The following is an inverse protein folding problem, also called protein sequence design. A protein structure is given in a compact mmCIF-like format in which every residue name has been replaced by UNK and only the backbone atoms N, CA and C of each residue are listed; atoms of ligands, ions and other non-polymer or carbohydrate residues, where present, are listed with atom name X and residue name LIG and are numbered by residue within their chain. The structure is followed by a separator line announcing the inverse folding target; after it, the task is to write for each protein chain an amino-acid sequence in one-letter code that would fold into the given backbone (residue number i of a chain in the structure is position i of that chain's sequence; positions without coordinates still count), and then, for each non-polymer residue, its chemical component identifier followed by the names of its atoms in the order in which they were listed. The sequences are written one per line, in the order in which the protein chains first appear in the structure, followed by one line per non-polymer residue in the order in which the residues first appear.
data_IF_582497880254
#
_entry.id   IF_582497880254
#
_cell.length_a   1.000
_cell.length_b   1.000
_cell.length_c   1.000
_cell.angle_alpha   90.00
_cell.angle_beta   90.00
_cell.angle_gamma   90.00
#
_symmetry.space_group_name_H-M   'P 1'
#
loop_
_entity.id
_entity.type
_entity.pdbx_description
1 polymer ?
#
# COMPACT_ATOMS: atom_id res chain seq x y z
N UNK A 1 1.05 9.31 -27.45
CA UNK A 1 -0.84 9.20 -27.17
C UNK A 1 -1.90 9.37 -28.32
N UNK A 2 -1.33 10.99 -27.53
CA UNK A 2 -2.09 12.08 -28.83
C UNK A 2 -2.10 12.12 -30.13
N UNK A 3 -0.70 11.99 -30.83
CA UNK A 3 -0.21 12.06 -32.38
C UNK A 3 -1.13 10.61 -32.84
N UNK A 4 -1.14 9.45 -31.61
CA UNK A 4 -1.89 8.45 -31.95
C UNK A 4 -3.29 8.41 -32.20
N UNK A 5 -3.54 8.78 -31.34
CA UNK A 5 -5.32 9.57 -31.05
C UNK A 5 -5.66 8.31 -30.21
N UNK A 6 -4.67 8.23 -29.30
CA UNK A 6 -4.78 7.97 -27.97
C UNK A 6 -5.40 8.53 -27.02
N UNK A 7 -5.96 8.86 -26.07
CA UNK A 7 -6.65 10.28 -25.29
C UNK A 7 -7.49 9.44 -23.71
N UNK A 8 -7.09 8.19 -24.03
CA UNK A 8 -7.65 7.91 -22.71
C UNK A 8 -6.59 7.30 -22.03
N UNK A 9 -6.63 7.59 -20.50
CA UNK A 9 -5.19 7.43 -19.23
C UNK A 9 -6.39 6.60 -18.39
N UNK A 10 -5.85 5.51 -17.42
CA UNK A 10 -5.88 5.13 -15.97
C UNK A 10 -4.58 5.65 -15.53
N UNK A 11 -4.04 6.97 -14.65
CA UNK A 11 -3.49 7.27 -14.25
C UNK A 11 -2.72 6.78 -12.45
N UNK A 12 -1.74 6.28 -12.25
CA UNK A 12 -1.82 5.74 -11.16
C UNK A 12 -0.98 6.49 -9.89
N UNK A 13 -2.13 7.11 -9.48
CA UNK A 13 -1.27 8.36 -8.66
C UNK A 13 -1.22 8.02 -7.04
N UNK A 14 -1.17 8.41 -6.10
CA UNK A 14 -0.72 8.02 -5.24
C UNK A 14 -1.49 8.90 -3.69
N UNK A 15 -1.97 8.11 -2.41
CA UNK A 15 -2.56 8.68 -1.63
C UNK A 15 -1.33 9.71 -1.11
N UNK A 16 0.02 9.95 -1.04
CA UNK A 16 1.09 10.83 -0.67
C UNK A 16 0.99 12.30 -1.40
N UNK A 17 0.28 12.16 -2.11
CA UNK A 17 0.01 13.60 -2.35
C UNK A 17 -0.61 14.41 -1.60
N UNK A 18 -1.61 13.86 -0.69
CA UNK A 18 -1.99 14.96 0.33
C UNK A 18 -1.66 15.33 1.68
N UNK A 19 0.11 14.78 1.62
CA UNK A 19 0.98 14.94 2.50
C UNK A 19 0.82 14.49 4.23
N UNK A 20 1.50 15.36 4.76
CA UNK A 20 0.82 15.43 6.27
C UNK A 20 -0.04 16.90 6.46
N UNK A 21 -1.22 16.98 6.51
CA UNK A 21 -1.76 17.87 6.70
C UNK A 21 -1.50 19.32 7.14
N UNK A 22 -1.47 20.45 6.77
CA UNK A 22 -1.00 21.50 6.87
C UNK A 22 -1.93 22.70 7.53
N UNK A 23 -2.38 23.86 8.12
CA UNK A 23 -0.74 24.64 8.52
C UNK A 23 -1.09 25.06 9.70
N UNK A 24 -2.74 24.96 10.27
CA UNK A 24 -3.29 25.87 11.05
C UNK A 24 -2.90 25.04 12.60
N UNK A 25 -1.38 24.47 12.90
CA UNK A 25 -0.88 23.88 13.94
C UNK A 25 0.61 23.95 13.88
N UNK A 26 0.68 25.44 14.66
CA UNK A 26 1.97 25.56 15.10
C UNK A 26 3.02 24.85 16.02
N UNK A 27 1.97 23.92 16.70
CA UNK A 27 2.50 23.16 17.77
C UNK A 27 1.70 22.12 18.10
N UNK A 28 0.56 21.48 17.40
CA UNK A 28 0.47 19.97 17.25
C UNK A 28 1.13 18.97 17.50
N UNK A 29 1.91 18.18 18.42
CA UNK A 29 2.46 17.14 18.44
C UNK A 29 1.94 15.97 17.41
N UNK A 30 2.73 15.37 16.32
CA UNK A 30 2.63 14.64 15.45
C UNK A 30 0.72 13.93 15.10
N UNK A 31 0.01 14.23 16.59
CA UNK A 31 -0.97 13.25 16.93
C UNK A 31 -2.53 13.15 16.11
N UNK A 32 -2.86 14.06 15.51
CA UNK A 32 -3.87 14.73 14.85
C UNK A 32 -3.85 13.75 13.13
N UNK A 33 -3.28 13.37 12.76
CA UNK A 33 -3.46 12.74 11.10
C UNK A 33 -2.47 11.74 10.88
N UNK A 34 -2.86 10.22 11.71
CA UNK A 34 -2.54 9.16 10.93
C UNK A 34 -4.04 8.28 10.65
N UNK A 35 -4.81 8.25 11.87
CA UNK A 35 -6.20 7.59 11.38
C UNK A 35 -6.73 8.76 10.32
N UNK A 36 -6.84 9.92 10.64
CA UNK A 36 -7.52 10.83 9.93
C UNK A 36 -6.91 10.75 8.16
N UNK A 37 -5.64 9.82 8.17
CA UNK A 37 -5.40 9.87 7.00
C UNK A 37 -5.87 8.37 5.63
N UNK A 38 -6.65 7.41 6.58
CA UNK A 38 -7.69 6.46 6.19
C UNK A 38 -8.66 7.09 5.58
N UNK A 39 -9.22 8.33 6.14
CA UNK A 39 -10.48 9.19 5.49
C UNK A 39 -10.36 10.02 5.21
N UNK A 40 -9.24 10.37 3.74
CA UNK A 40 -8.86 11.41 3.03
C UNK A 40 -9.99 11.30 2.06
N UNK A 41 -10.25 12.66 1.66
CA UNK A 41 -11.36 12.41 0.25
C UNK A 41 -10.82 13.05 -0.76
N UNK A 42 -11.01 13.09 -2.00
CA UNK A 42 -10.63 13.11 -2.72
C UNK A 42 -10.29 14.90 -3.25
N UNK A 43 -11.12 15.50 -2.06
CA UNK A 43 -11.57 17.32 -2.71
C UNK A 43 -10.09 17.27 -1.26
N UNK A 44 -9.78 16.44 -0.63
CA UNK A 44 -8.74 17.11 0.60
C UNK A 44 -7.77 17.78 -0.46
N UNK A 45 -6.90 19.01 0.36
CA UNK A 45 -5.82 19.43 0.03
C UNK A 45 -4.65 18.82 -0.52
N UNK A 46 -3.42 19.18 -0.67
CA UNK A 46 -2.39 18.41 -1.22
C UNK A 46 -1.38 19.18 -0.52
N UNK A 47 -0.23 18.24 0.24
CA UNK A 47 0.80 18.74 0.78
C UNK A 47 2.09 17.77 0.35
N UNK A 48 2.25 17.67 -0.52
CA UNK A 48 3.45 16.76 -0.92
C UNK A 48 4.89 16.95 -0.01
N UNK A 49 5.35 15.99 0.75
CA UNK A 49 6.55 15.78 1.32
C UNK A 49 7.84 15.54 1.09
N UNK A 50 7.82 15.07 -0.38
CA UNK A 50 8.77 14.32 -0.86
C UNK A 50 8.78 14.90 -2.46
N UNK A 51 10.20 13.90 -3.21
CA UNK A 51 10.00 14.53 -4.53
C UNK A 51 9.02 13.38 -5.42
N UNK A 52 9.00 12.22 -4.58
CA UNK A 52 7.89 11.30 -5.30
C UNK A 52 6.45 11.67 -5.20
N UNK A 53 6.14 12.08 -4.26
CA UNK A 53 5.01 13.32 -4.23
C UNK A 53 4.57 14.03 -4.82
N UNK A 54 5.57 14.92 -5.08
CA UNK A 54 5.60 16.34 -5.75
C UNK A 54 5.59 15.40 -7.58
N UNK A 55 6.35 14.61 -7.78
CA UNK A 55 6.28 13.76 -9.14
C UNK A 55 4.97 13.20 -9.71
N UNK A 56 4.25 12.85 -8.34
CA UNK A 56 2.75 12.41 -8.52
C UNK A 56 1.95 13.56 -8.84
N UNK A 57 1.94 14.27 -7.88
CA UNK A 57 0.43 15.54 -8.31
C UNK A 57 1.42 16.05 -9.45
N UNK A 58 2.24 16.52 -10.13
CA UNK A 58 2.68 17.16 -11.23
C UNK A 58 2.01 16.60 -12.48
N UNK A 59 2.08 15.23 -12.31
CA UNK A 59 1.18 14.07 -13.19
C UNK A 59 -0.08 14.62 -13.35
N UNK A 60 -0.89 14.49 -12.02
CA UNK A 60 -1.95 14.92 -11.85
C UNK A 60 -2.82 16.27 -12.85
N UNK A 61 -1.47 17.27 -12.52
CA UNK A 61 -1.84 18.39 -12.40
C UNK A 61 -1.66 18.78 -14.62
N UNK A 62 -0.91 17.88 -14.75
CA UNK A 62 -0.41 17.79 -16.37
C UNK A 62 -1.36 17.13 -17.17
N UNK A 63 -2.22 16.13 -16.50
CA UNK A 63 -3.19 15.21 -17.00
C UNK A 63 -4.46 15.99 -17.33
N UNK A 64 -5.01 16.98 -15.97
CA UNK A 64 -5.81 18.06 -16.25
C UNK A 64 -5.88 18.97 -16.98
N UNK A 65 -4.66 19.61 -17.02
CA UNK A 65 -4.19 20.83 -18.14
C UNK A 65 -4.56 20.17 -19.44
N UNK A 66 -3.92 18.88 -20.10
CA UNK A 66 -4.40 18.06 -20.97
C UNK A 66 -5.59 17.85 -21.71
N UNK A 67 -6.78 17.75 -20.62
CA UNK A 67 -8.15 17.70 -20.47
C UNK A 67 -8.79 18.96 -20.95
N UNK A 68 -8.15 20.37 -20.46
CA UNK A 68 -8.54 21.65 -21.01
C UNK A 68 -8.21 21.82 -22.05
N UNK A 69 -7.00 21.19 -22.79
CA UNK A 69 -6.64 21.68 -24.16
C UNK A 69 -7.17 20.77 -25.08
N UNK A 70 -7.67 19.50 -25.01
CA UNK A 70 -8.44 18.55 -25.47
C UNK A 70 -9.63 17.48 -25.30
N UNK A 71 -10.35 17.14 -25.90
CA UNK A 71 -11.12 15.58 -25.35
C UNK A 71 -10.31 14.66 -24.76
N UNK A 72 -9.80 14.56 -23.57
CA UNK A 72 -9.03 13.07 -22.82
C UNK A 72 -10.62 12.70 -22.21
N UNK A 73 -9.81 11.67 -21.40
CA UNK A 73 -10.74 10.56 -20.42
C UNK A 73 -9.33 10.56 -19.39
N UNK A 74 -8.96 10.86 -18.36
CA UNK A 74 -8.28 10.47 -17.47
C UNK A 74 -9.17 10.30 -16.26
N UNK A 75 -8.92 8.89 -15.86
CA UNK A 75 -8.53 8.47 -14.17
C UNK A 75 -7.44 8.76 -13.17
N UNK A 76 -7.19 9.35 -12.67
CA UNK A 76 -6.25 9.71 -11.31
C UNK A 76 -6.85 8.73 -10.17
N UNK A 77 -5.70 7.63 -10.20
CA UNK A 77 -6.06 6.46 -9.17
C UNK A 77 -5.28 6.70 -7.76
N UNK A 78 -5.74 7.18 -7.12
CA UNK A 78 -4.76 7.86 -5.30
C UNK A 78 -4.62 6.31 -4.85
N UNK A 79 -3.45 5.43 -4.94
CA UNK A 79 -3.45 4.05 -4.00
C UNK A 79 -3.12 4.41 -2.60
N UNK A 80 -3.69 3.95 -1.59
CA UNK A 80 -3.17 3.95 -0.43
C UNK A 80 -1.94 2.90 -0.56
N UNK A 81 -2.00 1.83 0.71
CA UNK A 81 -0.85 0.57 0.60
C UNK A 81 -0.92 -0.21 0.09
N UNK A 82 -1.03 -0.36 -1.33
CA UNK A 82 -1.08 -1.95 -1.65
C UNK A 82 -0.79 -3.20 -1.18
N UNK A 83 -1.10 -4.29 -0.65
CA UNK A 83 -0.55 -5.54 -0.04
C UNK A 83 -1.46 -6.47 -0.69
N UNK A 84 -0.87 -7.90 -0.13
CA UNK A 84 -1.12 -9.28 -0.71
C UNK A 84 -0.60 -9.83 -2.32
N UNK A 85 -0.81 -10.66 -3.03
CA UNK A 85 -0.56 -10.92 -4.12
C UNK A 85 -2.45 -12.13 -4.96
N UNK A 86 -1.73 -12.62 -5.82
CA UNK A 86 -2.93 -12.83 -6.40
C UNK A 86 -3.15 -14.28 -5.76
N UNK A 87 -4.51 -14.86 -5.89
CA UNK A 87 -4.75 -15.82 -5.64
C UNK A 87 -3.79 -17.16 -6.11
N UNK A 88 -3.26 -17.51 -7.07
CA UNK A 88 -2.58 -18.99 -7.07
C UNK A 88 -1.25 -18.91 -6.37
N UNK A 89 -0.99 -17.99 -6.17
CA UNK A 89 0.14 -17.64 -5.39
C UNK A 89 1.46 -17.74 -6.16
N UNK A 90 1.44 -17.74 -7.58
CA UNK A 90 2.14 -17.56 -9.03
C UNK A 90 2.73 -16.23 -9.24
N UNK A 91 2.08 -15.15 -8.89
CA UNK A 91 2.39 -13.81 -8.98
C UNK A 91 2.20 -13.00 -8.15
N UNK A 92 3.28 -12.01 -7.26
CA UNK A 92 3.17 -10.68 -6.16
C UNK A 92 4.28 -9.88 -6.49
N UNK A 93 4.55 -9.49 -4.90
CA UNK A 93 5.17 -8.56 -5.41
C UNK A 93 6.88 -9.13 -5.04
N UNK A 94 8.00 -8.81 -6.07
CA UNK A 94 9.22 -9.44 -5.90
C UNK A 94 10.07 -8.12 -6.45
N UNK A 95 10.38 -7.28 -5.74
CA UNK A 95 11.13 -6.02 -5.98
C UNK A 95 12.54 -6.36 -6.52
N UNK A 96 13.04 -5.96 -6.99
CA UNK A 96 14.51 -6.20 -8.05
C UNK A 96 15.94 -5.45 -7.20
N UNK A 97 15.16 -4.26 -6.68
CA UNK A 97 16.24 -3.92 -5.20
C UNK A 97 15.06 -3.42 -4.49
N UNK A 98 16.38 -3.15 -3.16
CA UNK A 98 15.88 -3.80 -1.80
C UNK A 98 14.29 -3.12 -1.52
N UNK A 99 13.55 -3.69 -1.04
CA UNK A 99 12.70 -3.42 -0.46
C UNK A 99 12.02 -2.70 0.53
N UNK A 100 11.42 -1.48 -0.02
CA UNK A 100 11.55 -0.17 0.90
C UNK A 100 10.18 -0.01 1.70
N UNK A 101 8.93 -1.26 1.34
CA UNK A 101 7.34 -0.95 2.04
C UNK A 101 7.51 -2.25 2.73
N UNK A 102 6.27 -1.84 3.99
CA UNK A 102 6.70 -3.61 4.80
C UNK A 102 5.90 -4.46 4.62
N UNK A 103 5.43 -4.57 3.50
CA UNK A 103 5.10 -6.30 3.56
C UNK A 103 5.73 -7.04 2.86
N UNK A 104 6.90 -6.55 1.81
CA UNK A 104 7.32 -7.54 1.20
C UNK A 104 9.07 -7.83 2.16
N UNK A 105 9.13 -7.11 2.93
CA UNK A 105 10.21 -7.26 4.23
C UNK A 105 9.91 -8.07 5.01
N UNK A 106 8.72 -7.81 6.03
CA UNK A 106 7.36 -8.80 6.85
C UNK A 106 7.97 -10.02 5.99
N UNK A 107 7.39 -10.31 4.95
CA UNK A 107 7.33 -12.02 4.00
C UNK A 107 8.67 -12.21 4.07
N UNK A 108 9.88 -11.52 3.34
CA UNK A 108 11.09 -11.85 3.54
C UNK A 108 11.86 -12.41 4.49
N UNK A 109 11.49 -11.80 5.75
CA UNK A 109 12.36 -11.87 6.66
C UNK A 109 11.24 -13.35 7.91
N UNK A 110 9.85 -13.06 7.30
CA UNK A 110 9.67 -14.95 7.82
C UNK A 110 9.77 -15.82 7.47
N UNK A 111 9.82 -15.76 5.79
CA UNK A 111 10.49 -16.61 5.23
C UNK A 111 11.99 -17.18 5.10
N UNK A 112 12.63 -16.45 5.57
CA UNK A 112 13.94 -16.79 6.26
C UNK A 112 14.03 -17.28 7.75
N UNK A 113 13.49 -17.18 8.47
CA UNK A 113 12.94 -17.59 9.67
C UNK A 113 12.26 -18.74 9.69
N UNK A 114 11.33 -19.07 8.37
CA UNK A 114 10.71 -20.49 8.33
C UNK A 114 11.91 -21.39 7.38
N UNK A 115 13.14 -20.75 6.88
CA UNK A 115 14.23 -21.53 6.61
C UNK A 115 13.75 -21.59 4.78
N UNK A 116 12.42 -21.10 4.31
CA UNK A 116 12.01 -21.22 2.92
C UNK A 116 12.79 -19.63 2.16
N UNK A 117 13.63 -19.23 2.21
CA UNK A 117 14.61 -18.41 1.38
C UNK A 117 15.88 -18.47 2.28
N UNK A 118 17.06 -18.82 1.37
CA UNK A 118 17.90 -19.13 1.86
C UNK A 118 18.78 -17.19 1.76
N UNK A 119 19.91 -17.08 2.88
CA UNK A 119 20.77 -16.04 3.04
C UNK A 119 20.70 -15.46 1.95
N UNK A 120 21.18 -14.20 1.24
CA UNK A 120 22.05 -14.18 -0.23
C UNK A 120 23.35 -13.84 0.67
N UNK A 121 23.56 -13.61 1.57
CA UNK A 121 25.60 -13.88 2.00
C UNK A 121 25.42 -15.21 2.91
N UNK A 122 26.21 -15.65 2.90
CA UNK A 122 26.39 -16.68 3.49
C UNK A 122 27.52 -16.59 4.76
N UNK A 123 27.91 -15.21 4.89
CA UNK A 123 28.66 -14.85 5.79
C UNK A 123 27.42 -14.03 7.09
N UNK A 124 26.38 -13.66 6.71
CA UNK A 124 24.80 -13.40 7.37
C UNK A 124 24.72 -14.61 8.45
N UNK A 125 25.83 -14.52 9.30
CA UNK A 125 25.33 -15.60 10.73
C UNK A 125 23.75 -15.46 11.27
N UNK A 126 23.44 -14.41 11.63
CA UNK A 126 21.86 -13.72 12.37
C UNK A 126 20.87 -13.95 10.96
N UNK A 127 19.58 -14.45 11.73
CA UNK A 127 18.70 -14.16 10.62
C UNK A 127 17.72 -12.53 11.02
N UNK A 128 17.76 -12.49 9.83
CA UNK A 128 16.96 -10.40 9.85
C UNK A 128 15.94 -10.19 10.77
N UNK A 129 16.06 -9.47 11.28
CA UNK A 129 15.06 -8.62 11.88
C UNK A 129 14.20 -7.80 11.34
N UNK A 130 12.65 -7.67 11.22
CA UNK A 130 11.66 -6.12 10.88
C UNK A 130 12.00 -5.20 11.50
N UNK A 131 12.71 -4.29 11.10
CA UNK A 131 13.08 -2.95 11.73
C UNK A 131 11.37 -2.28 11.57
N UNK A 132 11.11 -1.97 12.83
CA UNK A 132 9.46 -0.88 12.97
C UNK A 132 10.03 0.27 13.41
N UNK A 133 9.58 1.20 12.38
CA UNK A 133 10.30 2.58 12.35
C UNK A 133 9.26 3.62 13.38
N UNK A 134 9.50 4.05 14.42
CA UNK A 134 9.47 4.46 15.31
C UNK A 134 7.97 4.04 15.76
N UNK A 135 8.34 4.11 17.39
CA UNK A 135 6.99 3.58 18.79
C UNK A 135 6.50 4.78 19.59
N UNK A 136 6.78 6.18 18.78
CA UNK A 136 6.27 7.53 19.95
C UNK A 136 4.95 7.97 19.20
N UNK A 137 4.54 7.22 17.84
CA UNK A 137 3.26 7.71 17.10
C UNK A 137 2.03 7.99 18.18
N UNK A 138 1.25 8.97 17.81
CA UNK A 138 -0.02 9.35 18.89
C UNK A 138 -0.94 8.31 18.23
N UNK A 139 -0.86 6.87 18.47
CA UNK A 139 -1.29 5.82 18.06
C UNK A 139 -1.95 4.57 19.08
N UNK A 140 -2.75 3.82 19.23
CA UNK A 140 -2.76 2.81 20.41
C UNK A 140 -1.60 2.52 20.58
N UNK A 141 -0.82 1.54 19.66
CA UNK A 141 0.38 0.93 20.13
C UNK A 141 1.81 1.57 19.74
N UNK A 142 1.70 3.20 19.47
CA UNK A 142 3.13 3.16 18.90
C UNK A 142 3.48 3.65 17.78
N UNK A 143 2.91 2.82 16.98
CA UNK A 143 3.66 2.66 15.32
C UNK A 143 2.54 2.88 14.22
N UNK A 144 3.14 3.12 13.28
CA UNK A 144 2.37 4.41 11.93
C UNK A 144 0.99 3.13 11.99
N UNK A 145 0.13 3.91 11.43
CA UNK A 145 -1.49 3.53 11.07
C UNK A 145 -0.98 3.94 9.40
N UNK A 146 -1.76 2.78 8.58
CA UNK A 146 -1.92 3.31 7.48
C UNK A 146 -2.90 2.21 6.27
N UNK A 147 -4.01 2.76 5.19
CA UNK A 147 -4.44 2.41 5.23
C UNK A 147 -4.03 0.97 3.81
N UNK A 148 -4.51 -0.30 3.87
CA UNK A 148 -4.01 -1.67 3.35
C UNK A 148 -5.08 -1.26 2.48
N UNK A 149 -4.80 -1.86 1.19
CA UNK A 149 -5.84 -2.63 0.35
C UNK A 149 -5.58 -4.10 -0.28
N UNK A 150 -5.86 -4.54 -1.04
CA UNK A 150 -5.55 -5.74 -1.47
C UNK A 150 -5.16 -5.57 -2.61
N UNK A 151 -4.30 -5.85 -3.35
CA UNK A 151 -3.41 -5.99 -4.60
C UNK A 151 -4.33 -6.43 -5.89
N UNK A 152 -5.80 -7.17 -5.78
CA UNK A 152 -6.53 -7.73 -6.28
C UNK A 152 -7.90 -6.71 -6.13
N UNK A 153 -8.19 -6.29 -5.40
CA UNK A 153 -9.36 -5.37 -5.62
C UNK A 153 -8.45 -4.13 -6.48
N UNK A 154 -7.11 -3.71 -5.88
CA UNK A 154 -6.72 -2.38 -6.61
C UNK A 154 -6.90 -2.55 -7.81
N UNK A 155 -6.11 -4.10 -8.43
CA UNK A 155 -6.45 -3.88 -9.98
C UNK A 155 -7.92 -4.32 -10.36
N UNK A 156 -9.07 -4.71 -9.79
CA UNK A 156 -10.38 -4.53 -9.80
C UNK A 156 -10.57 -3.11 -10.20
N UNK A 157 -10.42 -1.77 -9.55
CA UNK A 157 -10.76 -0.42 -9.53
C UNK A 157 -10.02 0.19 -10.62
N UNK A 158 -8.59 -0.58 -11.24
CA UNK A 158 -8.47 -0.15 -12.61
C UNK A 158 -9.37 -0.58 -13.98
N UNK A 159 -9.89 -1.46 -13.56
CA UNK A 159 -11.07 -1.78 -14.52
C UNK A 159 -12.18 -1.28 -14.64
N UNK A 160 -12.77 -0.66 -13.69
CA UNK A 160 -13.72 -0.33 -12.98
C UNK A 160 -13.64 1.11 -13.22
N UNK A 161 -12.65 1.69 -13.03
CA UNK A 161 -12.35 3.28 -13.15
C UNK A 161 -12.45 3.15 -14.85
N UNK A 162 -11.75 2.17 -15.94
CA UNK A 162 -11.84 2.32 -17.01
C UNK A 162 -12.92 2.31 -17.61
N UNK A 163 -13.81 1.56 -17.08
CA UNK A 163 -15.26 1.07 -17.97
C UNK A 163 -15.73 2.54 -17.67
N UNK A 164 -15.96 3.38 -16.48
CA UNK A 164 -16.51 4.17 -16.15
C UNK A 164 -16.36 5.03 -16.74
N UNK A 165 -14.81 5.67 -17.36
CA UNK A 165 -14.37 6.53 -18.32
C UNK A 165 -14.86 6.06 -19.67
N UNK A 166 -15.44 4.96 -20.14
CA UNK A 166 -15.85 4.17 -21.38
C UNK A 166 -17.26 4.81 -21.53
N UNK A 167 -18.14 5.04 -20.57
CA UNK A 167 -19.62 5.15 -20.20
C UNK A 167 -20.30 5.91 -20.93
N UNK A 168 -21.12 5.70 -21.51
CA UNK A 168 -21.91 7.22 -22.71
C UNK A 168 -22.45 8.06 -21.51
N UNK A 169 -22.36 8.06 -20.11
CA UNK A 169 -23.28 9.02 -19.11
C UNK A 169 -21.99 9.45 -18.42
N UNK A 170 -21.09 9.26 -18.70
CA UNK A 170 -19.42 9.47 -17.71
C UNK A 170 -19.68 10.92 -18.38
N UNK A 171 -19.94 12.48 -17.21
CA UNK A 171 -20.06 12.99 -17.08
C UNK A 171 -18.60 14.25 -16.92
N UNK A 172 -18.39 15.48 -17.16
CA UNK A 172 -17.76 16.29 -17.15
C UNK A 172 -17.15 16.61 -15.48
N UNK A 173 -16.09 16.35 -15.11
CA UNK A 173 -15.52 16.15 -13.92
C UNK A 173 -16.09 16.90 -12.59
N UNK A 174 -16.28 16.43 -11.21
CA UNK A 174 -16.77 16.51 -9.91
C UNK A 174 -15.87 18.34 -10.04
N UNK A 175 -16.98 19.41 -9.95
CA UNK A 175 -15.94 20.58 -9.88
C UNK A 175 -15.42 21.00 -8.15
N UNK A 176 -15.57 20.20 -7.63
CA UNK A 176 -14.85 20.32 -6.01
C UNK A 176 -13.53 20.01 -6.18
N UNK A 177 -13.94 18.52 -6.98
CA UNK A 177 -12.19 18.07 -6.90
C UNK A 177 -11.04 18.91 -7.95
N UNK A 178 -11.62 19.47 -8.87
CA UNK A 178 -10.97 20.38 -9.74
C UNK A 178 -10.61 21.69 -8.76
N UNK A 179 -11.27 22.49 -7.88
CA UNK A 179 -11.01 23.27 -6.90
C UNK A 179 -10.15 23.08 -6.34
N UNK A 180 -9.85 21.90 -5.67
CA UNK A 180 -9.47 21.43 -4.31
C UNK A 180 -7.35 21.16 -4.43
N UNK A 181 -7.25 21.46 -6.17
CA UNK A 181 -5.41 21.00 -6.57
C UNK A 181 -5.11 22.61 -5.71
N UNK A 182 -3.51 22.37 -5.57
CA UNK A 182 -3.22 23.60 -5.11
C UNK A 182 -2.57 24.52 -6.49
N UNK A 183 -3.04 23.99 -7.44
CA UNK A 183 -2.84 24.99 -8.54
C UNK A 183 -3.98 25.33 -9.24
N UNK A 184 -5.33 25.12 -8.57
CA UNK A 184 -6.60 25.21 -9.15
C UNK A 184 -7.00 26.74 -9.56
N UNK A 185 -6.61 27.38 -8.82
CA UNK A 185 -6.71 28.90 -8.70
C UNK A 185 -6.49 29.58 -10.21
N UNK A 186 -7.11 29.57 -11.11
CA UNK A 186 -7.21 30.19 -12.92
C UNK A 186 -6.82 28.90 -13.89
N UNK A 187 -7.00 27.84 -13.53
CA UNK A 187 -7.22 26.49 -14.10
C UNK A 187 -8.10 26.63 -15.40
N UNK A 188 -7.98 26.58 -16.91
CA UNK A 188 -9.28 26.24 -18.07
C UNK A 188 -10.41 25.30 -17.32
N UNK A 189 -11.14 25.66 -17.81
CA UNK A 189 -12.46 24.26 -17.37
C UNK A 189 -12.26 22.93 -18.33
N UNK A 190 -12.12 21.46 -17.96
CA UNK A 190 -11.88 20.62 -19.44
C UNK A 190 -12.75 20.69 -20.58
N UNK A 191 -11.77 20.72 -21.72
CA UNK A 191 -12.80 20.87 -23.04
C UNK A 191 -13.86 20.16 -22.92
N UNK A 192 -14.78 20.53 -24.14
CA UNK A 192 -15.85 19.79 -24.39
C UNK A 192 -15.71 18.39 -24.87
N UNK A 193 -16.83 17.33 -24.20
CA UNK A 193 -16.40 15.98 -24.74
C UNK A 193 -14.78 15.51 -23.32
N UNK A 194 -14.27 16.29 -22.67
CA UNK A 194 -13.37 15.47 -21.68
C UNK A 194 -14.18 14.71 -20.32
N UNK A 195 -13.31 13.83 -19.96
CA UNK A 195 -13.86 13.49 -18.92
C UNK A 195 -12.24 13.04 -17.85
N UNK A 196 -12.14 14.07 -16.43
CA UNK A 196 -11.50 13.55 -15.66
C UNK A 196 -11.88 13.21 -14.08
N UNK A 197 -11.83 12.08 -13.88
CA UNK A 197 -12.12 11.51 -12.53
C UNK A 197 -11.52 11.34 -12.26
N UNK A 198 -11.03 11.56 -10.60
CA UNK A 198 -10.37 11.12 -9.37
C UNK A 198 -10.89 10.00 -8.61
N UNK A 199 -10.01 8.88 -8.04
CA UNK A 199 -10.38 8.39 -6.76
C UNK A 199 -9.35 7.69 -6.38
N UNK A 200 -10.16 7.83 -4.64
CA UNK A 200 -9.32 7.26 -3.40
C UNK A 200 -9.41 6.11 -3.70
N UNK A 201 -8.51 5.10 -3.71
CA UNK A 201 -8.28 2.98 -3.75
C UNK A 201 -7.75 2.93 -2.33
N UNK A 202 -8.36 3.00 -1.67
CA UNK A 202 -7.89 1.88 -0.37
C UNK A 202 -8.94 1.94 0.53
N UNK A 203 -9.12 1.03 1.72
CA UNK A 203 -10.20 0.21 2.22
C UNK A 203 -11.00 1.76 3.06
N UNK A 204 -10.52 2.50 3.51
CA UNK A 204 -11.40 3.67 4.55
C UNK A 204 -11.19 3.31 5.74
N UNK A 205 -9.86 2.02 6.07
CA UNK A 205 -9.78 1.89 7.74
C UNK A 205 -8.09 1.96 7.46
N UNK A 206 -7.99 2.71 8.50
CA UNK A 206 -6.10 2.26 9.36
C UNK A 206 -6.08 0.97 10.01
N UNK A 207 -4.86 0.29 10.02
CA UNK A 207 -4.12 -0.43 10.83
C UNK A 207 -2.93 -0.32 10.76
N UNK A 208 -2.27 -0.74 12.43
CA UNK A 208 -0.74 -0.16 12.69
C UNK A 208 0.31 -1.08 11.96
N UNK A 209 1.09 -0.67 12.00
CA UNK A 209 2.36 -1.58 11.52
C UNK A 209 2.41 -2.79 12.90
N UNK A 210 2.04 -2.68 13.16
CA UNK A 210 2.18 -4.02 14.93
C UNK A 210 0.71 -4.72 14.42
N UNK A 211 -0.47 -4.27 14.30
CA UNK A 211 -1.40 -4.76 13.76
C UNK A 211 -1.51 -5.67 12.68
N UNK A 212 -0.14 -4.97 11.31
CA UNK A 212 -0.44 -5.93 10.33
C UNK A 212 0.90 -7.54 10.51
N UNK A 213 1.73 -6.63 11.33
CA UNK A 213 2.37 -8.02 11.94
C UNK A 213 2.13 -9.10 12.60
N UNK A 214 1.28 -8.98 13.62
CA UNK A 214 0.00 -9.93 13.91
C UNK A 214 -0.80 -10.78 13.14
N UNK A 215 -1.90 -9.88 12.08
CA UNK A 215 -2.28 -10.41 11.16
C UNK A 215 -1.01 -11.87 10.34
N UNK A 216 -0.21 -10.69 9.78
CA UNK A 216 0.86 -11.85 9.14
C UNK A 216 1.30 -13.11 10.37
N UNK A 217 2.04 -12.90 11.08
CA UNK A 217 2.08 -14.19 12.38
C UNK A 217 1.09 -15.22 12.22
N UNK A 218 -0.37 -14.93 12.70
CA UNK A 218 -1.43 -15.80 12.90
C UNK A 218 -1.86 -16.41 11.50
N UNK A 219 -1.36 -15.95 10.28
CA UNK A 219 -1.83 -16.46 9.15
C UNK A 219 -0.26 -17.54 8.58
N UNK A 220 0.85 -17.46 9.14
CA UNK A 220 2.08 -17.80 9.06
C UNK A 220 1.66 -19.52 9.87
N UNK A 221 1.03 -18.90 11.39
CA UNK A 221 0.79 -20.06 12.39
C UNK A 221 0.06 -21.12 11.92
N UNK A 222 -1.55 -20.40 10.93
CA UNK A 222 -2.44 -21.53 10.54
C UNK A 222 -1.70 -22.37 9.38
N UNK A 223 -1.01 -21.65 8.27
CA UNK A 223 -0.11 -22.35 7.59
C UNK A 223 0.90 -23.49 7.76
N UNK A 224 1.07 -23.03 9.18
CA UNK A 224 2.40 -24.06 9.87
C UNK A 224 1.13 -25.10 10.36
N UNK A 225 0.04 -24.98 10.86
CA UNK A 225 -0.70 -26.07 11.20
C UNK A 225 -1.29 -26.89 10.48
N UNK A 226 -1.91 -26.24 9.02
CA UNK A 226 -2.20 -27.12 7.67
C UNK A 226 -0.85 -27.87 7.41
N UNK A 227 0.45 -27.38 7.13
CA UNK A 227 1.51 -28.65 7.20
C UNK A 227 1.54 -29.43 7.70
N UNK A 228 1.74 -29.19 9.08
CA UNK A 228 1.46 -30.71 10.27
C UNK A 228 0.68 -31.58 9.61
N UNK A 229 -0.44 -31.20 9.29
CA UNK A 229 -2.18 -31.84 8.96
C UNK A 229 -1.77 -32.82 8.28
N UNK A 230 -0.93 -32.06 6.98
CA UNK A 230 -0.57 -32.41 5.74
C UNK A 230 0.30 -33.52 5.47
N UNK A 231 1.36 -33.77 6.75
CA UNK A 231 1.85 -35.37 7.31
C UNK A 231 3.67 -34.68 6.40
N UNK A 232 3.50 -33.06 6.27
CA UNK A 232 4.80 -32.95 5.64
C UNK A 232 6.31 -32.30 6.58
N UNK A 233 6.43 -33.53 7.43
CA UNK A 233 7.07 -33.48 8.24
C UNK A 233 8.50 -32.92 8.02
N UNK A 234 8.52 -31.55 7.89
CA UNK A 234 9.98 -31.37 8.64
C UNK A 234 10.13 -30.30 10.05
N UNK A 235 8.57 -30.24 10.59
CA UNK A 235 8.30 -29.19 12.08
C UNK A 235 8.83 -30.11 13.13
N UNK A 236 9.34 -29.76 14.32
CA UNK A 236 9.58 -30.30 15.63
C UNK A 236 8.12 -30.97 16.14
N UNK A 237 8.41 -31.58 16.82
CA UNK A 237 6.97 -32.58 17.59
C UNK A 237 6.25 -31.18 18.70
N UNK A 238 4.87 -32.00 18.82
CA UNK A 238 3.73 -30.74 19.11
C UNK A 238 3.67 -29.60 20.54
N UNK A 239 4.37 -30.40 21.38
CA UNK A 239 4.26 -29.78 22.38
C UNK A 239 5.24 -28.47 23.29
N UNK A 240 6.14 -28.12 22.64
CA UNK A 240 7.17 -27.13 23.36
C UNK A 240 7.79 -25.93 22.61
N UNK A 241 7.39 -25.44 21.27
CA UNK A 241 7.61 -24.24 20.59
C UNK A 241 6.99 -23.43 20.27
N UNK A 242 7.31 -22.43 21.06
CA UNK A 242 5.82 -21.36 21.30
C UNK A 242 5.71 -21.20 19.46
N UNK A 243 4.71 -20.52 19.11
CA UNK A 243 3.95 -19.75 18.19
C UNK A 243 4.98 -19.15 17.50
N UNK A 244 4.52 -19.09 16.02
CA UNK A 244 5.83 -18.48 15.21
C UNK A 244 5.56 -16.54 15.37
N UNK A 245 6.40 -16.05 15.93
CA UNK A 245 6.72 -14.74 15.88
C UNK A 245 7.46 -14.29 15.08
N UNK A 246 6.88 -12.74 14.67
CA UNK A 246 7.94 -12.16 13.67
C UNK A 246 9.20 -11.45 14.36
N UNK A 247 10.25 -11.56 14.31
CA UNK A 247 11.71 -11.15 15.15
C UNK A 247 11.36 -9.75 14.56
N UNK A 248 11.20 -8.91 15.88
CA UNK A 248 11.07 -6.83 15.44
C UNK A 248 12.16 -6.56 16.15
N UNK A 249 12.40 -5.37 15.55
CA UNK A 249 13.81 -4.36 16.24
C UNK A 249 13.11 -3.42 16.41
N UNK A 250 12.50 -2.52 17.21
CA UNK A 250 11.96 -1.14 17.09
C UNK A 250 13.17 -0.55 17.65
N UNK A 251 13.09 0.84 16.32
CA UNK A 251 13.77 1.86 16.43
C UNK A 251 13.45 3.01 16.92
N UNK A 252 13.21 4.24 17.53
CA UNK A 252 13.03 5.39 17.95
C UNK A 252 13.08 6.23 16.15
N UNK A 253 12.39 7.27 16.09
CA UNK A 253 12.18 8.22 14.97
C UNK A 253 13.79 8.59 14.58
N UNK A 254 15.25 7.96 13.97
CA UNK A 254 15.90 8.61 14.08
C UNK A 254 16.25 9.28 12.21
N UNK A 255 16.79 10.25 12.28
CA UNK A 255 16.75 11.30 10.84
C UNK A 255 17.89 10.20 10.38
N UNK A 256 17.96 9.70 9.04
CA UNK A 256 19.69 9.25 8.81
C UNK A 256 19.72 7.75 9.02
N UNK A 257 18.96 6.95 9.81
CA UNK A 257 19.69 5.27 9.61
C UNK A 257 18.69 4.29 8.96
N UNK A 258 18.85 4.72 7.90
CA UNK A 258 18.01 3.42 6.85
C UNK A 258 18.67 3.49 6.08
N UNK A 259 20.08 2.07 7.49
CA UNK A 259 20.43 1.12 6.31
C UNK A 259 19.53 -0.31 7.02
N UNK A 260 19.34 -1.13 6.29
CA UNK A 260 18.72 -2.49 6.38
C UNK A 260 18.95 -3.47 5.44
N UNK A 261 19.53 -4.33 5.72
CA UNK A 261 20.16 -6.28 4.88
C UNK A 261 19.24 -6.65 4.37
N UNK A 262 19.87 -7.10 2.51
CA UNK A 262 19.38 -7.38 1.19
C UNK A 262 18.89 -8.69 1.27
N UNK A 263 17.53 -9.35 0.59
CA UNK A 263 17.49 -10.73 0.35
C UNK A 263 16.89 -10.90 -1.08
N UNK A 264 16.94 -12.01 -1.47
CA UNK A 264 16.65 -12.41 -3.26
C UNK A 264 15.20 -12.95 -3.08
N UNK A 265 13.92 -12.65 -3.19
CA UNK A 265 12.98 -13.07 -3.81
C UNK A 265 12.48 -13.89 -4.55
N UNK A 266 13.43 -14.06 -5.46
CA UNK A 266 13.19 -15.49 -7.07
C UNK A 266 12.72 -16.75 -6.32
N UNK A 267 12.62 -17.16 -5.25
CA UNK A 267 12.04 -18.42 -4.80
C UNK A 267 10.44 -18.21 -3.82
N UNK A 268 10.13 -17.29 -3.70
CA UNK A 268 8.94 -17.72 -2.93
C UNK A 268 7.40 -17.52 -3.36
N UNK A 269 7.66 -18.47 -4.61
CA UNK A 269 6.43 -18.50 -5.85
C UNK A 269 5.32 -19.32 -5.09
N UNK A 270 5.33 -20.24 -4.22
CA UNK A 270 4.71 -21.22 -3.65
C UNK A 270 4.01 -21.30 -2.73
N UNK A 271 4.43 -19.93 -2.04
CA UNK A 271 4.13 -19.90 0.29
C UNK A 271 3.28 -19.10 0.84
N UNK A 272 2.47 -18.36 -0.74
CA UNK A 272 1.75 -17.18 0.42
C UNK A 272 0.21 -18.36 1.01
N UNK A 273 -0.71 -17.86 1.83
CA UNK A 273 -1.58 -18.43 2.17
C UNK A 273 -2.61 -18.06 1.33
N UNK A 274 -3.76 -18.80 2.14
CA UNK A 274 -5.23 -18.57 1.58
C UNK A 274 -6.06 -17.23 1.42
N UNK A 275 -5.77 -16.75 2.38
CA UNK A 275 -6.36 -15.48 2.21
C UNK A 275 -5.45 -13.97 1.34
N UNK A 276 -3.87 -14.30 1.47
CA UNK A 276 -3.45 -13.44 0.27
C UNK A 276 -3.39 -14.06 -0.95
N UNK A 277 -4.36 -15.33 -0.51
CA UNK A 277 -4.80 -15.50 -2.25
C UNK A 277 -5.67 -15.09 -2.86
N UNK A 278 -6.68 -14.09 -1.63
CA UNK A 278 -8.14 -13.74 -1.99
C UNK A 278 -9.03 -14.24 -2.30
N UNK A 279 -8.94 -15.46 -1.57
CA UNK A 279 -10.15 -16.79 -1.42
C UNK A 279 -11.08 -16.72 -0.70
N UNK A 280 -10.77 -15.88 0.45
CA UNK A 280 -11.36 -15.46 1.84
C UNK A 280 -10.94 -14.03 2.12
N UNK A 281 -11.44 -13.11 1.83
CA UNK A 281 -11.82 -12.11 2.35
C UNK A 281 -11.93 -12.11 3.81
N UNK A 282 -11.27 -12.69 4.59
CA UNK A 282 -11.17 -12.67 6.39
C UNK A 282 -11.00 -11.17 6.41
N UNK A 283 -12.28 -10.63 6.80
CA UNK A 283 -12.72 -9.73 7.88
C UNK A 283 -11.56 -9.60 9.21
N UNK A 284 -10.54 -8.31 8.98
CA UNK A 284 -9.88 -8.52 9.83
C UNK A 284 -10.53 -8.12 11.53
N UNK A 285 -11.69 -7.62 11.44
CA UNK A 285 -12.50 -7.94 12.54
C UNK A 285 -12.50 -8.99 13.28
N UNK A 286 -12.58 -10.21 12.55
CA UNK A 286 -13.12 -11.42 12.97
C UNK A 286 -11.69 -11.89 14.00
N UNK A 287 -10.62 -11.61 13.33
CA UNK A 287 -9.22 -12.12 13.79
C UNK A 287 -8.70 -10.83 15.63
N UNK A 288 -9.64 -9.95 15.32
CA UNK A 288 -8.67 -9.08 16.25
C UNK A 288 -9.72 -9.24 17.95
N UNK A 289 -11.12 -9.63 17.77
CA UNK A 289 -11.95 -10.04 18.94
C UNK A 289 -11.36 -11.82 19.19
N UNK A 290 -10.76 -11.41 19.96
CA UNK A 290 -10.52 -12.49 21.02
C UNK A 290 -8.86 -11.83 22.08
#
# INVERSE_FOLDING_TARGET
MNDEGCRTIVFSSSAVVYGAAAPDFPHAPPAVIQAAYAAKRETDPFYPTNPYAWTKLACEELLRDAAAAAPWRVALLRYFNPVGAHPSGLIGEDPVNQATNLMPIVANVAARHLGLLAARDASAADPPVLPVFGTDYSTPDGTAVRDFIHVMDLARGHVDAYDALMAPTATSTDPAIDASTALAAGRAAPATGSVVQTFNLGLGRGASVLEVVRAFESVVQAWQAEQRLAGHDAAPSPSSAPPFRLPICKRPRRVGDVGLVVADNRRARTWLPRWWRGDDMLDLHAMCAD
#
